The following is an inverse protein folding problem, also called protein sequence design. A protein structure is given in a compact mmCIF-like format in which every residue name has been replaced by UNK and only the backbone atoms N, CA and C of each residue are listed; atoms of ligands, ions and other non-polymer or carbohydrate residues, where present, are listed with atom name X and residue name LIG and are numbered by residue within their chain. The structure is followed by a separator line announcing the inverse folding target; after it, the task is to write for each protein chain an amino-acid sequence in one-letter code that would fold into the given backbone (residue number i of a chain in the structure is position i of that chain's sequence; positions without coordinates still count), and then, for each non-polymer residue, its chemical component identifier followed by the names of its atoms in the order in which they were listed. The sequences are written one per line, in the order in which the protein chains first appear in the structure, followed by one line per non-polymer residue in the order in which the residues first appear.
data_IF_184658618332
#
_entry.id   IF_184658618332
#
_cell.length_a   1.000
_cell.length_b   1.000
_cell.length_c   1.000
_cell.angle_alpha   90.00
_cell.angle_beta   90.00
_cell.angle_gamma   90.00
#
_symmetry.space_group_name_H-M   'P 1'
#
loop_
_entity.id
_entity.type
_entity.pdbx_description
1 polymer ?
#
# COMPACT_ATOMS: atom_id res chain seq x y z
N UNK A 1 -4.52 -33.75 8.10
CA UNK A 1 -5.58 -33.48 7.25
C UNK A 1 -6.17 -32.48 7.91
N UNK A 2 -6.67 -31.67 7.28
CA UNK A 2 -7.59 -30.48 7.37
C UNK A 2 -9.31 -30.65 7.18
N UNK A 3 -10.13 -30.21 7.51
CA UNK A 3 -11.45 -30.12 7.22
C UNK A 3 -12.08 -29.16 6.86
N UNK A 4 -12.74 -28.76 5.82
CA UNK A 4 -13.02 -27.90 5.52
C UNK A 4 -14.35 -27.59 6.65
N UNK A 5 -14.52 -26.04 7.14
CA UNK A 5 -15.29 -25.58 8.29
C UNK A 5 -16.85 -25.60 7.10
N UNK A 6 -17.05 -25.02 5.97
CA UNK A 6 -18.60 -25.21 5.51
C UNK A 6 -19.00 -26.43 4.34
N UNK A 7 -18.18 -27.48 3.83
CA UNK A 7 -18.18 -28.31 3.45
C UNK A 7 -18.01 -29.78 4.12
N UNK A 8 -17.04 -29.89 5.20
CA UNK A 8 -16.42 -30.78 5.57
C UNK A 8 -16.07 -31.53 4.95
N UNK A 9 -15.44 -31.61 3.77
CA UNK A 9 -14.74 -32.24 3.13
C UNK A 9 -13.16 -32.04 3.62
N UNK A 10 -12.46 -33.34 3.52
CA UNK A 10 -11.64 -33.58 4.20
C UNK A 10 -10.43 -33.31 3.58
N UNK A 11 -9.57 -32.59 3.41
CA UNK A 11 -7.72 -31.76 2.62
C UNK A 11 -6.92 -33.19 2.98
N UNK A 12 -5.89 -32.53 2.45
CA UNK A 12 -4.38 -33.30 2.67
C UNK A 12 -3.98 -31.67 3.31
N UNK A 13 -3.32 -31.45 4.17
CA UNK A 13 -2.35 -30.35 4.87
C UNK A 13 -1.66 -29.25 3.85
N UNK A 14 -1.95 -28.21 4.10
CA UNK A 14 -1.42 -27.13 3.46
C UNK A 14 -2.03 -27.03 2.39
N UNK A 15 -3.03 -27.53 2.12
CA UNK A 15 -4.60 -27.44 0.82
C UNK A 15 -5.14 -25.91 1.26
N UNK A 16 -4.99 -24.27 0.30
CA UNK A 16 -4.93 -23.18 0.37
C UNK A 16 -6.33 -23.08 0.36
N UNK A 17 -7.15 -23.63 -0.70
CA UNK A 17 -8.98 -23.39 -1.07
C UNK A 17 -9.35 -25.48 -0.81
N UNK A 18 -10.62 -24.86 -0.63
CA UNK A 18 -11.23 -26.12 -0.76
C UNK A 18 -11.64 -26.53 -2.27
N UNK A 19 -11.69 -27.64 -2.84
CA UNK A 19 -12.29 -27.77 -4.09
C UNK A 19 -13.61 -27.82 -4.62
N UNK A 20 -14.06 -27.75 -3.46
CA UNK A 20 -15.77 -28.84 -3.39
C UNK A 20 -16.55 -26.98 -3.17
N UNK A 21 -16.31 -25.78 -2.38
CA UNK A 21 -16.61 -24.78 -2.06
C UNK A 21 -15.73 -23.45 -2.16
N UNK A 22 -14.86 -23.61 -2.54
CA UNK A 22 -13.81 -22.20 -3.00
C UNK A 22 -13.30 -21.49 -1.51
N UNK A 23 -14.10 -22.42 -0.49
CA UNK A 23 -13.41 -21.49 1.34
C UNK A 23 -12.05 -21.29 0.88
N UNK A 24 -11.40 -20.60 1.47
CA UNK A 24 -9.97 -20.68 1.71
C UNK A 24 -9.70 -21.65 3.06
N UNK A 25 -8.83 -22.21 3.42
CA UNK A 25 -8.59 -23.14 4.33
C UNK A 25 -7.46 -23.06 5.63
N UNK A 26 -6.92 -21.65 5.26
CA UNK A 26 -5.86 -21.57 6.43
C UNK A 26 -6.49 -20.56 7.23
N UNK A 27 -6.19 -20.73 8.38
CA UNK A 27 -6.23 -19.67 9.67
C UNK A 27 -6.32 -18.06 9.34
N UNK A 28 -7.34 -17.49 9.96
CA UNK A 28 -6.83 -15.81 9.70
C UNK A 28 -5.80 -15.58 9.94
N UNK A 29 -5.20 -15.84 11.01
CA UNK A 29 -3.35 -15.07 11.45
C UNK A 29 -2.89 -15.51 10.41
N UNK A 30 -2.98 -16.57 9.76
CA UNK A 30 -1.79 -16.69 8.55
C UNK A 30 -2.79 -16.26 6.95
N UNK A 31 -3.06 -15.53 6.77
CA UNK A 31 -4.22 -14.74 5.78
C UNK A 31 -3.26 -13.45 5.50
N UNK A 32 -2.10 -13.04 6.43
CA UNK A 32 -1.65 -12.15 5.96
C UNK A 32 0.00 -12.73 5.16
N UNK A 33 0.57 -11.62 3.85
CA UNK A 33 1.56 -11.22 4.54
C UNK A 33 2.60 -10.81 5.05
N UNK A 34 3.61 -10.88 5.95
CA UNK A 34 4.53 -9.98 6.46
C UNK A 34 4.25 -8.24 6.27
N UNK A 35 3.91 -7.64 6.90
CA UNK A 35 3.44 -5.96 6.48
C UNK A 35 4.80 -6.09 6.06
N UNK A 36 5.32 -5.29 4.77
CA UNK A 36 6.56 -4.82 4.54
C UNK A 36 7.12 -3.56 5.57
N UNK A 37 8.23 -3.89 6.29
CA UNK A 37 8.68 -2.96 7.36
C UNK A 37 8.25 -1.66 7.18
N UNK A 38 7.72 -0.62 6.82
CA UNK A 38 7.69 0.55 6.87
C UNK A 38 8.17 1.65 7.80
N UNK A 39 8.27 0.83 8.94
CA UNK A 39 9.22 1.58 10.50
C UNK A 39 10.46 2.01 9.95
N UNK A 40 11.03 2.07 8.56
CA UNK A 40 12.20 2.17 8.18
C UNK A 40 12.35 3.50 6.78
N UNK A 41 11.34 3.28 6.61
CA UNK A 41 10.99 4.46 5.59
C UNK A 41 10.14 5.59 6.48
N UNK A 42 11.55 6.12 7.11
CA UNK A 42 11.35 7.46 7.40
C UNK A 42 10.58 8.51 6.64
N UNK A 43 9.43 8.70 6.79
CA UNK A 43 8.47 9.99 6.29
C UNK A 43 8.45 11.11 7.25
N UNK A 44 9.81 11.42 7.16
CA UNK A 44 10.34 12.63 8.17
C UNK A 44 9.59 13.59 7.76
N UNK A 45 7.77 13.56 8.81
CA UNK A 45 6.92 14.59 8.39
C UNK A 45 6.11 15.00 10.02
N UNK A 46 6.21 14.51 10.73
CA UNK A 46 5.74 14.50 12.15
C UNK A 46 6.67 14.73 13.43
N UNK A 47 7.79 15.62 13.21
CA UNK A 47 8.46 15.93 14.17
C UNK A 47 9.10 17.52 13.84
N UNK A 48 8.11 18.22 14.71
CA UNK A 48 8.28 19.33 14.78
C UNK A 48 9.29 19.72 15.19
N UNK A 49 10.82 19.85 15.25
CA UNK A 49 11.95 20.34 16.03
C UNK A 49 12.99 20.91 14.85
N UNK A 50 13.46 22.36 15.01
CA UNK A 50 14.27 23.32 14.37
C UNK A 50 15.72 22.37 13.77
N UNK A 51 15.89 22.55 13.27
CA UNK A 51 17.79 22.05 12.55
C UNK A 51 18.13 22.62 11.18
N UNK A 52 18.60 23.41 11.29
CA UNK A 52 19.47 24.59 10.04
C UNK A 52 20.23 23.66 9.16
N UNK A 53 19.69 23.28 8.02
CA UNK A 53 20.14 22.49 6.90
C UNK A 53 20.07 22.83 5.86
N UNK A 54 20.06 24.14 5.65
CA UNK A 54 19.76 25.06 4.51
C UNK A 54 20.03 24.41 2.77
N UNK A 55 18.53 24.10 2.37
CA UNK A 55 18.12 23.71 1.06
C UNK A 55 17.97 25.35 0.51
N UNK A 56 18.72 25.77 -0.45
CA UNK A 56 18.24 26.68 -1.10
C UNK A 56 17.14 26.61 -2.37
N UNK A 57 15.40 26.47 -2.08
CA UNK A 57 14.90 26.80 -2.66
C UNK A 57 13.65 27.79 -1.99
N UNK A 58 13.66 28.78 -2.40
CA UNK A 58 13.23 30.59 -2.34
C UNK A 58 11.72 30.15 -2.98
N UNK A 59 11.01 29.26 -2.55
CA UNK A 59 9.28 29.52 -3.05
C UNK A 59 8.86 29.41 -1.11
N UNK A 60 7.52 30.63 -1.42
CA UNK A 60 7.37 30.67 -0.48
C UNK A 60 5.96 30.13 -0.21
N UNK A 61 5.84 29.55 -1.20
CA UNK A 61 4.69 28.33 -1.27
C UNK A 61 5.12 26.52 -0.80
N UNK A 62 3.55 25.76 -0.52
CA UNK A 62 3.84 24.38 -0.33
C UNK A 62 4.57 23.91 -1.86
N UNK A 63 5.76 22.62 -1.28
CA UNK A 63 6.46 22.11 -2.62
C UNK A 63 5.33 21.39 -3.04
N UNK A 64 5.32 21.38 -4.76
CA UNK A 64 4.73 20.90 -5.88
C UNK A 64 5.12 19.59 -6.61
N UNK A 65 4.63 18.55 -6.78
CA UNK A 65 5.74 18.28 -8.13
C UNK A 65 4.23 18.13 -9.30
N UNK A 66 5.00 18.45 -10.27
CA UNK A 66 4.10 18.36 -11.73
C UNK A 66 4.77 17.39 -12.62
N UNK A 67 3.65 16.55 -12.89
CA UNK A 67 3.44 14.77 -13.38
C UNK A 67 2.94 15.34 -14.67
N UNK A 68 3.95 14.95 -15.76
CA UNK A 68 3.36 14.74 -17.31
C UNK A 68 3.44 13.40 -17.89
N UNK A 69 1.65 12.58 -17.75
CA UNK A 69 1.74 11.55 -18.26
C UNK A 69 1.37 10.98 -19.51
N UNK A 70 1.92 10.34 -20.02
CA UNK A 70 2.20 9.89 -21.25
C UNK A 70 2.20 10.64 -22.52
N UNK A 71 1.82 10.39 -23.69
CA UNK A 71 2.35 11.47 -24.65
C UNK A 71 1.65 12.45 -24.90
N UNK A 72 0.48 12.30 -24.24
CA UNK A 72 -0.62 13.61 -24.47
C UNK A 72 -0.07 14.49 -23.58
N UNK A 73 0.95 14.52 -22.62
CA UNK A 73 1.31 15.02 -21.80
C UNK A 73 0.32 15.76 -20.77
N UNK A 74 -0.67 14.98 -20.01
CA UNK A 74 -1.42 15.11 -19.34
C UNK A 74 -0.91 15.89 -17.94
N UNK A 75 -0.84 16.75 -17.65
CA UNK A 75 -0.22 17.77 -16.22
C UNK A 75 -1.00 17.31 -15.30
N UNK A 76 -0.53 16.58 -14.45
CA UNK A 76 -0.92 16.67 -12.79
C UNK A 76 0.24 17.11 -11.76
N UNK A 77 -0.71 18.44 -10.91
CA UNK A 77 -0.14 18.88 -9.87
C UNK A 77 -0.01 18.52 -8.58
N UNK A 78 0.73 17.60 -8.17
CA UNK A 78 -0.06 17.76 -6.54
C UNK A 78 1.18 18.03 -5.51
N UNK A 79 0.54 18.76 -4.42
CA UNK A 79 1.59 19.29 -3.51
C UNK A 79 2.14 17.73 -2.43
N UNK A 80 3.56 18.32 -2.28
CA UNK A 80 3.76 17.38 -0.89
C UNK A 80 3.50 17.46 0.37
N UNK A 81 2.25 17.95 0.68
CA UNK A 81 2.34 18.08 2.07
C UNK A 81 1.95 16.73 2.47
N UNK A 82 2.10 15.14 1.94
CA UNK A 82 2.17 14.50 2.68
C UNK A 82 2.56 12.96 1.38
N UNK A 83 2.60 11.87 1.54
CA UNK A 83 2.91 11.07 0.96
C UNK A 83 1.76 10.66 -0.32
N UNK A 84 2.73 10.93 -1.55
CA UNK A 84 1.72 10.81 -2.75
C UNK A 84 1.91 8.99 -3.14
N UNK A 85 1.06 8.16 -3.16
CA UNK A 85 0.87 6.81 -4.06
C UNK A 85 0.58 6.92 -5.10
N UNK A 86 1.18 6.61 -6.06
CA UNK A 86 1.01 6.25 -7.40
C UNK A 86 1.02 4.66 -8.10
N UNK A 87 0.17 4.41 -8.82
CA UNK A 87 0.04 3.31 -9.21
C UNK A 87 -1.42 3.05 -9.57
N UNK A 88 -1.80 1.42 -9.57
CA UNK A 88 -3.17 1.06 -9.45
C UNK A 88 -4.10 1.18 -8.43
N UNK A 89 -5.39 1.45 -8.10
CA UNK A 89 -6.13 1.16 -7.18
C UNK A 89 -6.46 -0.32 -7.34
N UNK A 90 -6.49 -0.67 -6.14
CA UNK A 90 -6.55 -1.93 -5.40
C UNK A 90 -7.30 -2.05 -3.92
N UNK A 91 -8.61 -1.83 -4.19
CA UNK A 91 -9.49 -2.03 -2.55
C UNK A 91 -9.44 -3.26 -1.93
N UNK A 92 -8.95 -4.30 -2.57
CA UNK A 92 -8.79 -5.93 -2.09
C UNK A 92 -7.42 -6.09 -0.83
N UNK A 93 -6.73 -4.94 -1.52
CA UNK A 93 -5.42 -5.09 -0.61
C UNK A 93 -4.89 -3.85 -0.16
N UNK A 94 -6.10 -2.71 -0.05
CA UNK A 94 -6.10 -1.82 0.73
C UNK A 94 -5.44 -0.31 0.26
N UNK A 95 -5.15 -0.24 -1.36
CA UNK A 95 -4.12 0.18 -1.81
C UNK A 95 -5.11 1.61 -2.63
N UNK A 96 -5.17 2.88 -2.38
CA UNK A 96 -5.56 3.71 -2.96
C UNK A 96 -4.60 5.13 -3.06
N UNK A 97 -4.39 5.00 -4.35
CA UNK A 97 -3.34 5.80 -5.54
C UNK A 97 -3.85 7.22 -5.71
N UNK A 98 -3.14 8.08 -5.08
CA UNK A 98 -3.59 9.27 -5.61
C UNK A 98 -3.58 10.35 -7.36
N UNK A 99 -2.42 9.33 -7.81
CA UNK A 99 -1.90 9.64 -9.23
C UNK A 99 -2.05 7.79 -9.87
#
# INVERSE_FOLDING_TARGET
MIKCPFCHTPHVDNTLFCSECGTYLLEDDKRGTDPLGTGEIGWVGDSTEDSDAQSRFQGTGPLSIRLNIGEHKREVEVSLNKAIHMGRLDPASDVFPEI
#
